data_IF_991686094053
#
_entry.id   IF_991686094053
#
_cell.length_a   1.000
_cell.length_b   1.000
_cell.length_c   1.000
_cell.angle_alpha   90.00
_cell.angle_beta   90.00
_cell.angle_gamma   90.00
#
_symmetry.space_group_name_H-M   'P 1'
#
loop_
_entity.id
_entity.type
_entity.pdbx_description
1 polymer ?
#
# COMPACT_ATOMS: atom_id res chain seq x y z
N UNK A 1 -11.78 -11.58 7.14
CA UNK A 1 -12.36 -12.90 7.56
C UNK A 1 -12.81 -12.59 9.26
N UNK A 2 -12.10 -11.73 9.67
CA UNK A 2 -12.21 -11.60 11.55
C UNK A 2 -13.79 -11.57 11.23
N UNK A 3 -14.45 -10.18 10.70
CA UNK A 3 -15.53 -9.63 10.77
C UNK A 3 -16.57 -10.67 10.38
N UNK A 4 -16.23 -11.40 9.21
CA UNK A 4 -17.66 -12.20 8.96
C UNK A 4 -17.58 -13.54 9.77
N UNK A 5 -16.68 -13.89 10.77
CA UNK A 5 -16.30 -15.25 11.62
C UNK A 5 -17.21 -14.78 12.83
N UNK A 6 -17.13 -13.24 12.97
CA UNK A 6 -17.49 -12.67 14.55
C UNK A 6 -19.10 -12.87 14.03
N UNK A 7 -19.72 -12.18 12.96
CA UNK A 7 -20.82 -12.30 12.49
C UNK A 7 -22.02 -13.39 12.38
N UNK A 8 -20.89 -14.57 12.15
CA UNK A 8 -20.93 -15.97 12.29
C UNK A 8 -21.21 -16.28 13.73
N UNK A 9 -20.58 -16.06 14.73
CA UNK A 9 -20.36 -16.41 16.10
C UNK A 9 -21.64 -15.84 16.70
N UNK A 10 -22.36 -14.83 16.15
CA UNK A 10 -23.54 -14.30 17.28
C UNK A 10 -24.42 -15.93 16.90
N UNK A 11 -24.60 -16.72 15.93
CA UNK A 11 -25.51 -18.10 15.88
C UNK A 11 -24.71 -19.18 16.00
N UNK A 12 -23.42 -19.18 15.96
CA UNK A 12 -22.50 -20.45 16.21
C UNK A 12 -21.22 -19.87 16.52
N UNK A 13 -21.51 -20.51 17.68
CA UNK A 13 -20.21 -20.19 19.08
C UNK A 13 -18.35 -20.70 18.67
N UNK A 14 -18.77 -21.44 17.55
CA UNK A 14 -17.40 -22.24 16.95
C UNK A 14 -16.64 -21.77 16.09
N UNK A 15 -17.48 -20.61 15.26
CA UNK A 15 -17.12 -19.61 14.70
C UNK A 15 -15.99 -18.59 15.44
N UNK A 16 -16.36 -18.84 16.78
CA UNK A 16 -15.33 -18.06 17.33
C UNK A 16 -13.47 -18.46 17.51
N UNK A 17 -13.33 -19.68 17.35
CA UNK A 17 -12.27 -19.72 16.85
C UNK A 17 -11.81 -19.59 15.19
N UNK A 18 -12.56 -19.36 14.44
CA UNK A 18 -12.11 -18.63 13.26
C UNK A 18 -11.87 -16.76 13.55
N UNK A 19 -12.67 -16.34 14.59
CA UNK A 19 -12.13 -15.14 14.68
C UNK A 19 -10.81 -14.86 15.60
N UNK A 20 -10.15 -15.63 16.62
CA UNK A 20 -8.89 -15.89 16.96
C UNK A 20 -7.84 -16.33 15.87
N UNK A 21 -7.90 -17.26 15.33
CA UNK A 21 -7.38 -17.47 13.66
C UNK A 21 -6.81 -16.19 13.24
N UNK A 22 -8.35 -15.65 12.70
CA UNK A 22 -7.93 -14.40 11.40
C UNK A 22 -7.63 -13.26 12.24
N UNK A 23 -7.12 -12.72 13.11
CA UNK A 23 -6.95 -12.01 14.76
C UNK A 23 -5.31 -12.43 14.31
N UNK A 24 -4.79 -13.46 14.71
CA UNK A 24 -3.87 -14.20 15.04
C UNK A 24 -2.70 -14.20 13.72
N UNK A 25 -3.28 -14.45 12.07
CA UNK A 25 -2.72 -14.06 11.16
C UNK A 25 -2.62 -12.47 10.99
N UNK A 26 -3.64 -11.34 11.52
CA UNK A 26 -3.37 -10.02 11.27
C UNK A 26 -2.56 -9.49 12.10
N UNK A 27 -2.35 -10.74 13.53
CA UNK A 27 -1.13 -9.90 14.43
C UNK A 27 0.58 -10.16 13.82
N UNK A 28 0.15 -11.11 13.32
CA UNK A 28 1.98 -11.93 12.60
C UNK A 28 2.20 -11.24 11.01
N UNK A 29 0.88 -10.09 10.74
CA UNK A 29 1.06 -9.55 9.34
C UNK A 29 1.24 -8.22 9.41
N UNK A 30 0.64 -7.73 10.72
CA UNK A 30 0.73 -6.43 10.62
C UNK A 30 -0.18 -5.75 12.70
N UNK A 31 1.33 -5.98 13.39
CA UNK A 31 0.55 -6.12 14.47
C UNK A 31 -0.33 -5.15 15.12
N UNK A 32 -0.27 -3.74 14.96
CA UNK A 32 -0.83 -2.42 15.49
C UNK A 32 -2.35 -2.42 14.79
N UNK A 33 -2.65 -3.04 13.49
CA UNK A 33 -3.46 -3.24 12.55
C UNK A 33 -4.67 -4.19 13.48
N UNK A 34 -3.98 -5.39 13.37
CA UNK A 34 -4.74 -6.35 14.44
C UNK A 34 -4.94 -6.34 15.73
N UNK A 35 -4.75 -5.30 16.70
CA UNK A 35 -4.77 -4.68 18.06
C UNK A 35 -6.01 -3.51 17.69
N UNK A 36 -6.01 -2.96 16.35
CA UNK A 36 -7.29 -1.72 16.11
C UNK A 36 -8.61 -2.53 16.09
N UNK A 37 -8.23 -4.24 14.78
CA UNK A 37 -8.96 -4.46 14.46
C UNK A 37 -10.42 -5.52 15.99
N UNK A 38 -9.13 -6.27 16.81
CA UNK A 38 -9.37 -6.52 18.10
C UNK A 38 -10.15 -5.40 19.19
N UNK A 39 -9.85 -4.36 19.02
CA UNK A 39 -10.63 -3.26 19.83
C UNK A 39 -12.08 -2.59 19.06
N UNK A 40 -12.03 -3.10 17.58
CA UNK A 40 -13.34 -3.11 16.67
C UNK A 40 -14.44 -4.39 17.28
N UNK A 41 -13.36 -5.10 16.97
CA UNK A 41 -14.25 -6.55 17.23
C UNK A 41 -15.07 -6.36 18.62
N UNK A 42 -14.20 -6.09 20.07
CA UNK A 42 -14.58 -5.89 20.99
C UNK A 42 -15.65 -4.90 21.76
N UNK A 43 -15.08 -4.17 21.01
CA UNK A 43 -16.86 -2.67 20.96
C UNK A 43 -17.09 -3.05 20.20
N UNK A 44 -17.58 -3.46 18.97
CA UNK A 44 -18.91 -4.24 18.45
C UNK A 44 -19.83 -4.95 19.02
N UNK A 45 -18.72 -5.77 19.63
CA UNK A 45 -19.75 -7.38 20.82
C UNK A 45 -20.29 -6.61 21.63
N UNK A 46 -19.52 -5.48 22.40
CA UNK A 46 -19.66 -4.72 23.60
C UNK A 46 -21.24 -4.03 23.35
N UNK A 47 -21.45 -3.20 22.00
CA UNK A 47 -22.33 -3.09 22.01
C UNK A 47 -24.01 -3.91 21.19
N UNK A 48 -23.73 -4.57 20.29
CA UNK A 48 -24.91 -5.54 19.78
C UNK A 48 -25.12 -6.74 20.60
N UNK A 49 -23.88 -7.20 21.13
CA UNK A 49 -24.14 -8.71 21.77
C UNK A 49 -23.37 -8.64 23.67
N UNK A 50 -23.54 -8.02 23.75
CA UNK A 50 -23.26 -7.96 25.42
C UNK A 50 -23.05 -9.62 26.14
N UNK A 51 -23.88 -10.25 25.63
CA UNK A 51 -24.41 -11.74 26.06
C UNK A 51 -22.62 -12.77 25.73
N UNK A 52 -22.18 -12.47 24.66
CA UNK A 52 -21.08 -12.70 23.77
C UNK A 52 -20.12 -12.35 24.57
N UNK A 53 -19.71 -11.72 25.51
CA UNK A 53 -18.21 -11.27 26.42
C UNK A 53 -18.32 -12.09 27.37
N UNK A 54 -19.73 -12.75 28.17
CA UNK A 54 -19.53 -13.38 29.32
C UNK A 54 -19.88 -14.71 28.99
N UNK A 55 -19.75 -15.44 27.60
CA UNK A 55 -19.68 -16.45 27.28
C UNK A 55 -18.36 -17.07 27.38
N UNK A 56 -17.90 -18.04 27.72
CA UNK A 56 -16.61 -19.00 28.12
C UNK A 56 -16.15 -19.75 27.08
N UNK A 57 -16.83 -20.00 26.11
CA UNK A 57 -16.75 -20.51 24.98
C UNK A 57 -16.44 -19.67 24.02
N UNK A 58 -16.74 -18.21 24.16
CA UNK A 58 -16.38 -17.25 22.96
C UNK A 58 -14.86 -16.95 23.10
N UNK A 59 -14.32 -17.24 24.90
CA UNK A 59 -13.15 -16.41 25.06
C UNK A 59 -12.51 -17.80 24.74
N UNK A 60 -12.40 -19.09 24.99
CA UNK A 60 -11.84 -20.10 25.15
C UNK A 60 -11.30 -20.32 23.40
N UNK A 61 -12.26 -20.17 22.60
CA UNK A 61 -12.13 -20.27 20.97
C UNK A 61 -11.18 -19.13 20.38
N UNK A 62 -11.34 -17.87 21.20
CA UNK A 62 -10.46 -16.26 20.64
C UNK A 62 -9.28 -16.94 21.06
N UNK A 63 -8.97 -17.25 22.33
CA UNK A 63 -7.70 -17.62 22.81
C UNK A 63 -7.25 -18.93 22.10
N UNK A 64 -7.65 -19.81 21.96
CA UNK A 64 -7.06 -21.56 21.04
C UNK A 64 -6.50 -20.63 20.09
N UNK A 65 -7.22 -19.82 18.86
CA UNK A 65 -7.26 -19.06 17.67
C UNK A 65 -6.05 -18.33 17.93
N UNK A 66 -5.77 -17.55 18.81
CA UNK A 66 -4.24 -16.75 18.94
C UNK A 66 -2.81 -17.38 19.50
N UNK A 67 -3.17 -18.70 19.69
CA UNK A 67 -1.91 -19.37 19.88
C UNK A 67 -0.78 -19.18 19.17
N UNK A 68 -1.28 -19.04 17.72
CA UNK A 68 0.11 -18.91 17.04
C UNK A 68 0.73 -17.89 17.12
N UNK A 69 0.02 -16.77 17.17
CA UNK A 69 0.54 -15.03 17.36
C UNK A 69 1.28 -15.59 18.35
N UNK A 70 0.86 -15.66 19.43
CA UNK A 70 1.30 -15.61 20.97
C UNK A 70 2.61 -16.62 21.39
N UNK A 71 2.75 -17.63 20.85
CA UNK A 71 3.77 -18.51 20.36
C UNK A 71 4.84 -17.71 19.30
N UNK A 72 4.45 -17.28 18.66
CA UNK A 72 5.83 -16.38 17.66
C UNK A 72 6.39 -14.64 18.54
N UNK A 73 5.27 -14.22 19.09
CA UNK A 73 5.92 -13.00 19.84
C UNK A 73 6.49 -13.67 21.04
N UNK A 74 5.91 -14.86 22.11
CA UNK A 74 7.04 -15.02 22.79
C UNK A 74 8.30 -15.85 23.05
N UNK A 75 8.65 -16.27 21.21
CA UNK A 75 9.59 -16.80 20.84
C UNK A 75 10.30 -15.73 20.34
N UNK A 76 9.94 -14.25 20.08
CA UNK A 76 10.78 -13.20 19.65
C UNK A 76 10.98 -12.42 21.08
N UNK A 77 10.49 -12.66 21.95
CA UNK A 77 10.84 -12.33 23.48
C UNK A 77 12.13 -12.83 23.98
N UNK A 78 11.80 -14.10 23.83
CA UNK A 78 12.52 -15.38 24.47
C UNK A 78 14.49 -14.50 23.51
N UNK A 79 14.11 -14.69 22.45
CA UNK A 79 15.48 -14.25 21.68
C UNK A 79 16.13 -13.44 20.92
N UNK A 80 15.25 -12.19 21.37
CA UNK A 80 15.56 -10.76 20.61
C UNK A 80 15.10 -9.51 21.64
N UNK A 81 14.58 -10.10 23.01
CA UNK A 81 14.08 -9.35 24.41
C UNK A 81 13.37 -8.25 23.75
N UNK A 82 13.04 -6.99 25.08
CA UNK A 82 12.59 -6.35 25.10
C UNK A 82 12.42 -5.23 23.58
N UNK A 83 13.50 -5.24 23.43
CA UNK A 83 13.73 -3.63 22.02
C UNK A 83 13.11 -4.34 20.54
N UNK A 84 12.75 -5.44 20.53
CA UNK A 84 12.22 -6.01 19.25
C UNK A 84 10.60 -5.74 19.29
N UNK A 85 10.12 -5.98 20.71
CA UNK A 85 8.57 -6.02 20.83
C UNK A 85 8.24 -4.28 20.62
N UNK A 86 8.89 -3.70 21.18
CA UNK A 86 8.86 -2.19 21.34
C UNK A 86 9.40 -1.68 19.86
N UNK A 87 9.89 -2.05 19.16
CA UNK A 87 10.17 -2.01 17.52
C UNK A 87 8.41 -2.28 17.04
N UNK A 88 8.02 -3.47 16.87
CA UNK A 88 6.98 -3.83 16.41
C UNK A 88 5.70 -2.82 16.78
N UNK A 89 5.52 -2.98 18.07
CA UNK A 89 4.28 -2.18 18.96
C UNK A 89 4.07 -0.91 19.26
N UNK A 90 5.32 0.38 19.33
CA UNK A 90 5.73 1.27 19.70
C UNK A 90 6.07 2.60 19.00
N UNK A 91 7.63 1.86 18.35
CA UNK A 91 8.19 2.88 17.06
C UNK A 91 7.29 3.33 16.07
N UNK A 92 5.95 2.58 15.61
CA UNK A 92 5.66 3.03 14.41
C UNK A 92 4.12 4.17 14.87
N UNK A 93 4.35 4.52 16.23
CA UNK A 93 3.70 5.95 17.03
C UNK A 93 4.47 7.22 17.24
N UNK A 94 5.72 7.02 17.09
CA UNK A 94 6.35 7.74 17.99
C UNK A 94 7.22 8.38 16.54
N UNK A 95 7.30 8.11 15.35
CA UNK A 95 7.71 8.60 14.14
C UNK A 95 7.54 9.01 13.15
N UNK A 96 6.66 10.48 13.81
CA UNK A 96 5.89 11.44 13.22
C UNK A 96 5.04 12.62 14.02
N UNK A 97 5.22 13.58 14.05
CA UNK A 97 4.66 14.89 14.89
C UNK A 97 3.47 15.59 13.66
N UNK A 98 2.50 15.63 14.54
CA UNK A 98 1.34 16.58 13.86
C UNK A 98 -0.08 15.93 13.94
N UNK A 99 -0.74 15.62 14.64
CA UNK A 99 -1.86 14.97 15.23
C UNK A 99 -3.01 15.32 14.26
N UNK A 100 -2.63 16.98 13.92
CA UNK A 100 -4.45 17.84 13.15
C UNK A 100 -3.60 17.84 11.47
N UNK A 101 -2.43 17.81 11.39
CA UNK A 101 -2.09 18.33 9.68
C UNK A 101 -2.12 17.32 8.91
N UNK A 102 -2.58 16.06 8.88
CA UNK A 102 -2.42 14.88 8.05
C UNK A 102 -3.80 14.38 7.79
N UNK A 103 -4.76 14.90 8.76
CA UNK A 103 -6.24 14.10 8.62
C UNK A 103 -7.03 15.22 7.51
N UNK A 104 -6.38 16.45 7.82
CA UNK A 104 -7.20 17.53 6.77
C UNK A 104 -6.07 17.82 5.62
N UNK A 105 -5.06 17.18 5.88
CA UNK A 105 -3.94 17.38 4.27
C UNK A 105 -4.10 15.89 3.62
N UNK A 106 -3.03 15.95 3.28
CA UNK A 106 -2.42 14.89 2.45
C UNK A 106 -3.32 13.56 2.11
N UNK A 107 -3.08 12.82 3.45
CA UNK A 107 -3.77 12.01 3.88
C UNK A 107 -5.25 11.70 3.49
N UNK A 108 -5.99 12.40 4.38
CA UNK A 108 -7.36 13.11 4.22
C UNK A 108 -7.99 12.97 2.39
N UNK A 109 -7.06 13.65 2.00
CA UNK A 109 -6.99 13.69 -0.02
C UNK A 109 -7.02 12.58 -0.51
N UNK A 110 -6.28 11.58 -0.09
CA UNK A 110 -5.92 10.52 -0.20
C UNK A 110 -6.85 9.58 0.19
N UNK A 111 -7.82 9.53 0.69
CA UNK A 111 -8.89 8.97 1.23
C UNK A 111 -10.42 8.78 0.22
N UNK A 112 -10.17 10.80 -0.07
CA UNK A 112 -11.27 10.92 -0.65
C UNK A 112 -10.68 10.82 -2.64
N UNK A 113 -9.57 10.66 -2.74
CA UNK A 113 -9.44 10.23 -3.92
C UNK A 113 -9.44 8.33 -4.65
N UNK A 114 -9.29 8.19 -3.15
CA UNK A 114 -8.98 6.65 -3.53
C UNK A 114 -10.74 5.87 -2.99
N UNK A 115 -11.67 6.71 -2.92
CA UNK A 115 -12.81 6.25 -2.20
C UNK A 115 -13.75 7.26 -2.98
N UNK A 116 -13.61 7.89 -4.21
CA UNK A 116 -13.86 8.13 -5.13
C UNK A 116 -14.68 7.41 -6.56
N UNK A 117 -15.75 7.28 -6.95
CA UNK A 117 -16.96 7.81 -6.60
C UNK A 117 -17.89 7.48 -5.59
N UNK A 118 -17.51 5.88 -5.00
CA UNK A 118 -18.03 5.87 -4.14
C UNK A 118 -18.60 6.13 -2.26
N UNK A 119 -17.89 7.16 -2.32
CA UNK A 119 -17.67 8.21 -1.14
C UNK A 119 -19.36 9.03 -0.98
N UNK A 120 -19.70 8.78 -2.62
CA UNK A 120 -21.30 10.11 -2.31
C UNK A 120 -22.37 8.57 -1.70
N UNK A 121 -22.22 7.49 -2.10
CA UNK A 121 -22.67 6.37 -1.59
C UNK A 121 -22.56 5.78 -0.20
N UNK A 122 -21.59 6.33 0.35
CA UNK A 122 -21.08 5.90 1.74
C UNK A 122 -22.08 7.08 2.73
N UNK A 123 -21.55 8.05 2.09
CA UNK A 123 -22.25 8.85 3.23
C UNK A 123 -23.40 9.36 3.34
N UNK A 124 -24.24 8.49 2.46
CA UNK A 124 -25.90 8.31 2.75
C UNK A 124 -25.98 7.10 3.61
N UNK A 125 -25.25 6.02 2.91
CA UNK A 125 -24.93 4.75 4.02
C UNK A 125 -24.98 4.65 5.21
N UNK A 126 -24.15 5.98 5.86
CA UNK A 126 -23.66 6.07 7.13
C UNK A 126 -24.95 6.87 7.65
N UNK A 127 -25.48 7.83 6.66
CA UNK A 127 -26.73 8.46 7.08
C UNK A 127 -28.09 7.51 7.52
N UNK A 128 -28.27 6.31 6.63
CA UNK A 128 -28.86 5.65 6.85
C UNK A 128 -28.39 4.65 8.35
N UNK A 129 -27.30 3.81 8.40
CA UNK A 129 -27.11 3.34 9.65
C UNK A 129 -27.33 4.03 10.52
N UNK A 130 -27.09 4.98 10.51
CA UNK A 130 -27.34 6.14 11.96
C UNK A 130 -28.71 6.33 12.32
N UNK A 131 -29.97 6.01 11.29
CA UNK A 131 -31.23 6.33 11.12
C UNK A 131 -31.72 4.63 11.83
N UNK A 132 -31.16 3.86 11.61
CA UNK A 132 -31.22 2.27 11.71
C UNK A 132 -30.36 1.39 12.82
N UNK A 133 -29.94 2.14 13.93
CA UNK A 133 -29.01 1.82 14.96
C UNK A 133 -29.47 0.68 15.61
N UNK A 134 -30.93 0.50 15.57
CA UNK A 134 -31.81 -1.12 15.82
C UNK A 134 -30.92 -2.54 15.38
N UNK A 135 -30.74 -2.40 13.98
CA UNK A 135 -29.79 -3.39 13.16
C UNK A 135 -28.46 -3.47 13.54
N UNK A 136 -27.59 -4.58 13.65
CA UNK A 136 -26.63 -5.07 14.22
C UNK A 136 -25.41 -4.91 12.70
N UNK A 137 -26.16 -4.78 11.66
CA UNK A 137 -25.07 -3.99 10.10
C UNK A 137 -25.16 -2.58 10.77
N UNK A 138 -25.65 -1.90 11.49
CA UNK A 138 -25.72 -0.45 11.38
C UNK A 138 -24.52 -0.36 12.85
N UNK A 139 -24.50 -0.72 13.35
CA UNK A 139 -24.12 -0.65 14.55
C UNK A 139 -22.11 -1.54 14.39
N UNK A 140 -22.37 -2.19 13.51
CA UNK A 140 -20.97 -2.53 12.98
C UNK A 140 -20.25 -1.33 12.03
N UNK A 141 -21.16 -0.58 10.84
CA UNK A 141 -20.51 0.29 9.95
C UNK A 141 -20.04 1.33 11.05
N UNK A 142 -21.02 1.94 11.76
CA UNK A 142 -20.44 2.93 12.88
C UNK A 142 -19.54 2.62 13.97
N UNK A 143 -19.39 1.52 14.95
CA UNK A 143 -18.30 1.18 15.45
C UNK A 143 -16.64 1.29 14.73
N UNK A 144 -17.21 0.48 13.48
CA UNK A 144 -15.80 -0.02 13.20
C UNK A 144 -15.15 0.94 11.76
N UNK A 145 -16.27 1.92 11.50
CA UNK A 145 -15.81 3.41 11.05
C UNK A 145 -15.54 4.41 11.62
N UNK A 146 -15.97 4.38 13.09
CA UNK A 146 -15.95 5.35 13.97
C UNK A 146 -14.94 5.32 14.46
N UNK A 147 -14.58 4.16 14.96
CA UNK A 147 -13.54 3.72 15.78
C UNK A 147 -12.21 4.15 15.17
N UNK A 148 -12.09 3.59 13.99
CA UNK A 148 -11.23 3.50 13.06
C UNK A 148 -10.46 5.35 12.85
N UNK A 149 -11.54 5.77 12.41
CA UNK A 149 -11.32 6.93 12.41
C UNK A 149 -10.22 8.16 13.56
N UNK A 150 -11.49 7.33 15.08
CA UNK A 150 -11.14 8.02 16.18
C UNK A 150 -9.95 7.70 16.10
N UNK A 151 -9.30 6.67 15.69
CA UNK A 151 -7.76 5.92 16.27
C UNK A 151 -7.11 6.66 15.03
N UNK A 152 -7.03 7.00 13.78
CA UNK A 152 -6.81 7.63 12.66
C UNK A 152 -6.46 9.06 13.27
N UNK A 153 -7.43 9.74 13.78
CA UNK A 153 -7.21 11.19 14.41
C UNK A 153 -6.32 11.33 15.80
N UNK A 154 -6.34 10.30 16.18
CA UNK A 154 -5.56 10.52 17.44
C UNK A 154 -3.92 9.88 17.64
N UNK A 155 -3.96 8.84 16.47
CA UNK A 155 -2.48 8.41 16.31
C UNK A 155 -1.86 9.01 15.10
N UNK A 156 -0.91 9.20 15.23
CA UNK A 156 -0.34 9.47 13.75
C UNK A 156 0.07 8.45 13.64
N UNK A 157 -0.26 8.17 12.23
CA UNK A 157 -0.18 6.50 11.28
C UNK A 157 1.00 7.10 10.13
N UNK A 158 2.31 6.45 10.17
CA UNK A 158 3.10 6.25 9.10
C UNK A 158 3.05 6.60 7.63
N UNK A 159 1.91 5.38 7.49
CA UNK A 159 1.49 4.88 6.52
C UNK A 159 1.01 5.05 5.41
N UNK A 160 0.07 5.51 4.56
CA UNK A 160 -1.34 5.30 3.82
C UNK A 160 -1.93 4.02 3.75
N UNK A 161 -0.97 3.37 4.34
CA UNK A 161 -1.66 1.84 3.78
C UNK A 161 -2.50 1.13 5.46
N UNK A 162 -1.90 2.27 6.23
CA UNK A 162 -3.39 2.10 7.77
C UNK A 162 -4.75 2.45 7.10
N UNK A 163 -4.89 3.07 6.02
CA UNK A 163 -6.14 3.21 5.86
C UNK A 163 -6.66 1.94 5.28
N UNK A 164 -6.61 1.15 4.81
CA UNK A 164 -6.92 -0.28 4.47
C UNK A 164 -7.87 -0.61 4.91
N UNK A 165 -7.94 -1.26 6.56
CA UNK A 165 -9.02 -1.50 6.93
C UNK A 165 -10.41 -0.46 7.51
N UNK A 166 -10.42 0.69 6.66
CA UNK A 166 -11.16 1.63 6.89
C UNK A 166 -11.94 1.58 5.38
N UNK A 167 -11.44 1.33 4.10
CA UNK A 167 -12.78 0.91 3.05
C UNK A 167 -13.52 -0.62 3.79
N UNK A 168 -13.58 -1.50 4.06
CA UNK A 168 -14.60 -2.20 4.39
C UNK A 168 -15.67 -1.77 4.63
N UNK A 169 -15.47 -1.17 5.97
CA UNK A 169 -16.80 -0.33 6.48
C UNK A 169 -17.90 0.71 5.78
N UNK A 170 -16.87 0.98 5.10
CA UNK A 170 -17.29 2.70 3.49
C UNK A 170 -17.83 1.83 2.65
N UNK A 171 -17.28 0.92 1.85
CA UNK A 171 -17.97 -0.09 1.16
C UNK A 171 -19.17 -1.10 1.82
N UNK A 172 -19.58 -1.35 3.07
CA UNK A 172 -20.67 -1.66 3.70
C UNK A 172 -21.60 -0.80 3.33
N UNK A 173 -21.41 0.46 4.04
CA UNK A 173 -22.14 1.44 3.98
C UNK A 173 -22.53 2.17 2.81
N UNK A 174 -21.39 1.96 1.51
CA UNK A 174 -22.42 2.38 0.36
C UNK A 174 -23.36 1.02 -0.50
N UNK A 175 -22.81 0.35 -0.09
CA UNK A 175 -23.40 -1.30 -0.34
C UNK A 175 -24.77 -1.02 -0.13
N UNK A 176 -25.35 -0.95 1.34
CA UNK A 176 -26.41 -0.61 1.97
C UNK A 176 -27.35 0.94 1.53
N UNK A 177 -26.50 1.75 1.13
CA UNK A 177 -27.37 2.52 0.30
C UNK A 177 -27.65 2.42 -0.65
N UNK A 178 -27.26 1.54 -1.84
CA UNK A 178 -27.10 0.86 -3.35
C UNK A 178 -28.59 0.31 -2.84
N UNK A 179 -28.49 -1.05 -2.33
CA UNK A 179 -29.39 -1.89 -1.43
C UNK A 179 -30.31 -1.22 -1.37
N UNK A 180 -30.88 -0.20 -0.69
CA UNK A 180 -32.24 0.79 -0.49
C UNK A 180 -32.93 0.89 -1.74
N UNK A 181 -32.23 1.68 -2.70
CA UNK A 181 -32.40 2.37 -3.62
C UNK A 181 -32.82 1.04 -4.62
N UNK A 182 -31.88 0.35 -4.76
CA UNK A 182 -32.39 -1.15 -5.86
C UNK A 182 -34.03 -2.11 -5.39
N UNK A 183 -34.08 -2.10 -3.87
CA UNK A 183 -35.68 -2.67 -3.12
C UNK A 183 -36.64 -1.27 -3.18
N UNK A 184 -36.29 -0.01 -3.26
CA UNK A 184 -37.39 0.95 -3.40
C UNK A 184 -38.55 0.87 -4.10
N UNK A 185 -39.43 1.79 -3.68
CA UNK A 185 -40.70 1.42 -4.79
C UNK A 185 -40.45 2.40 -5.54
N UNK A 186 -40.96 2.03 -6.71
CA UNK A 186 -41.11 2.79 -7.99
C UNK A 186 -41.24 4.03 -7.67
N UNK A 187 -42.46 4.42 -6.78
CA UNK A 187 -42.19 5.99 -6.80
C UNK A 187 -41.96 6.65 -5.78
N UNK A 188 -40.69 6.47 -4.88
CA UNK A 188 -39.44 7.17 -4.07
C UNK A 188 -38.58 7.76 -5.50
N UNK A 189 -38.64 8.82 -5.15
CA UNK A 189 -38.00 9.01 -6.40
C UNK A 189 -36.24 8.90 -6.01
N UNK A 190 -35.12 8.53 -6.59
CA UNK A 190 -33.64 8.16 -6.32
C UNK A 190 -33.10 9.54 -5.78
N UNK A 191 -32.14 9.91 -5.07
CA UNK A 191 -31.28 10.97 -4.35
C UNK A 191 -30.75 11.83 -5.57
N UNK A 192 -31.33 13.19 -6.27
CA UNK A 192 -31.09 13.89 -7.49
C UNK A 192 -29.60 14.31 -7.04
N UNK A 193 -29.11 14.24 -5.90
CA UNK A 193 -27.92 14.90 -5.06
C UNK A 193 -26.90 13.97 -5.89
N UNK A 194 -26.75 12.57 -6.33
CA UNK A 194 -26.04 11.38 -6.50
C UNK A 194 -25.62 11.66 -8.23
N UNK A 195 -26.74 12.24 -8.77
CA UNK A 195 -26.70 12.39 -10.54
C UNK A 195 -25.82 13.49 -10.69
N UNK A 196 -26.16 14.22 -9.76
CA UNK A 196 -25.29 15.79 -9.88
C UNK A 196 -23.73 15.68 -9.49
N UNK A 197 -23.48 15.01 -8.61
CA UNK A 197 -22.12 14.93 -8.20
C UNK A 197 -21.65 14.10 -9.49
N UNK A 198 -22.24 12.98 -9.95
CA UNK A 198 -21.45 12.21 -11.15
C UNK A 198 -21.18 13.34 -12.20
N UNK A 199 -22.14 13.68 -12.51
CA UNK A 199 -22.26 14.70 -13.55
C UNK A 199 -20.96 15.78 -13.49
N UNK A 200 -21.08 16.29 -12.60
CA UNK A 200 -20.40 17.49 -12.17
C UNK A 200 -18.89 16.79 -12.11
N UNK A 201 -18.64 15.45 -11.69
CA UNK A 201 -17.40 14.82 -12.08
C UNK A 201 -16.87 14.33 -13.22
N UNK A 202 -17.83 14.06 -14.55
CA UNK A 202 -17.45 13.80 -15.46
C UNK A 202 -17.63 14.75 -16.52
N UNK A 203 -18.06 16.17 -16.50
CA UNK A 203 -17.28 17.10 -16.91
C UNK A 203 -16.07 17.64 -16.49
N UNK A 204 -15.85 17.48 -15.29
CA UNK A 204 -14.48 18.23 -14.51
C UNK A 204 -13.26 17.15 -15.27
N UNK A 205 -13.93 15.84 -15.26
CA UNK A 205 -12.39 14.83 -15.81
C UNK A 205 -12.30 15.35 -17.22
N UNK A 206 -14.04 15.34 -17.85
CA UNK A 206 -13.85 15.80 -19.60
C UNK A 206 -12.77 16.76 -19.28
N UNK A 207 -13.21 17.90 -19.15
CA UNK A 207 -12.18 19.19 -19.10
C UNK A 207 -10.38 19.20 -18.64
N UNK A 208 -10.58 18.20 -17.99
CA UNK A 208 -9.07 17.76 -17.31
C UNK A 208 -8.49 16.96 -18.89
N UNK A 209 -9.20 16.15 -19.03
CA UNK A 209 -8.58 15.43 -20.55
C UNK A 209 -8.93 16.32 -21.58
N UNK A 210 -9.80 17.13 -21.81
CA UNK A 210 -9.40 18.15 -23.17
C UNK A 210 -8.20 19.51 -22.50
N UNK A 211 -7.96 19.53 -21.63
CA UNK A 211 -6.68 20.52 -21.35
C UNK A 211 -5.43 19.38 -21.68
N UNK A 212 -5.58 18.27 -21.19
CA UNK A 212 -4.44 17.67 -22.07
C UNK A 212 -4.43 17.50 -23.59
N UNK A 213 -5.27 17.54 -24.14
CA UNK A 213 -5.57 17.61 -25.26
C UNK A 213 -5.02 18.74 -25.98
N UNK A 214 -5.09 19.62 -25.43
CA UNK A 214 -5.16 21.03 -26.24
C UNK A 214 -3.23 21.69 -25.83
N UNK A 215 -2.80 21.50 -24.67
CA UNK A 215 -1.50 22.05 -24.16
C UNK A 215 -0.37 21.37 -24.51
N UNK A 216 -0.47 20.04 -25.54
CA UNK A 216 0.86 19.54 -25.98
C UNK A 216 0.81 19.13 -27.50
N UNK A 217 1.86 19.62 -28.20
CA UNK A 217 2.05 19.60 -29.51
C UNK A 217 1.86 18.01 -30.41
N UNK A 218 1.34 17.69 -31.39
CA UNK A 218 1.08 16.19 -31.81
C UNK A 218 2.26 16.01 -32.27
N UNK A 219 3.46 15.33 -30.96
CA UNK A 219 4.30 14.83 -31.49
C UNK A 219 4.23 13.29 -31.56
N UNK A 220 4.24 12.05 -32.78
CA UNK A 220 3.56 10.99 -32.97
C UNK A 220 4.65 9.79 -32.36
N UNK A 221 5.81 10.72 -31.74
CA UNK A 221 6.93 9.26 -30.99
C UNK A 221 6.42 8.79 -29.61
N UNK A 222 5.11 9.78 -29.02
CA UNK A 222 4.62 8.94 -27.85
C UNK A 222 3.48 8.83 -27.71
N UNK A 223 2.75 8.74 -28.83
CA UNK A 223 1.43 8.40 -28.99
C UNK A 223 0.31 7.28 -28.01
N UNK A 224 1.41 6.28 -27.99
CA UNK A 224 0.53 5.03 -27.42
C UNK A 224 0.71 5.23 -25.90
N UNK A 225 1.47 6.11 -25.36
CA UNK A 225 1.22 6.21 -23.80
C UNK A 225 0.30 7.30 -23.83
N UNK A 226 0.04 8.49 -24.54
CA UNK A 226 -1.09 9.54 -24.10
C UNK A 226 -2.22 9.24 -24.95
N UNK A 227 -2.37 7.95 -25.80
CA UNK A 227 -3.61 7.38 -25.90
C UNK A 227 -4.36 6.80 -24.88
N UNK A 228 -3.58 5.91 -24.60
CA UNK A 228 -3.64 5.23 -23.54
C UNK A 228 -4.51 5.90 -21.57
N UNK A 229 -4.28 7.29 -21.40
CA UNK A 229 -4.44 8.21 -20.31
C UNK A 229 -5.64 8.94 -21.07
N UNK A 230 -5.83 9.44 -22.25
CA UNK A 230 -6.93 10.22 -22.57
C UNK A 230 -8.22 9.16 -22.53
N UNK A 231 -8.02 7.51 -23.28
CA UNK A 231 -8.91 6.64 -23.12
C UNK A 231 -9.33 6.24 -21.53
N UNK A 232 -8.46 6.34 -20.68
CA UNK A 232 -8.58 6.04 -19.10
C UNK A 232 -9.77 7.47 -18.77
N UNK A 233 -9.04 8.47 -19.17
CA UNK A 233 -10.07 9.45 -18.78
C UNK A 233 -11.65 9.98 -19.56
N UNK A 234 -11.81 9.06 -20.68
CA UNK A 234 -12.92 9.23 -21.29
C UNK A 234 -13.47 8.43 -21.04
N UNK A 235 -13.24 6.57 -20.80
CA UNK A 235 -13.84 5.47 -19.82
C UNK A 235 -14.72 6.30 -18.60
N UNK A 236 -13.46 6.84 -17.86
CA UNK A 236 -14.16 7.59 -16.32
C UNK A 236 -15.43 8.29 -16.45
N UNK A 237 -15.42 9.34 -17.64
CA UNK A 237 -16.38 10.56 -17.80
C UNK A 237 -17.60 10.04 -18.28
N UNK A 238 -16.84 9.20 -19.67
CA UNK A 238 -18.40 8.19 -19.88
C UNK A 238 -19.20 7.54 -18.57
N UNK A 239 -18.56 6.42 -18.01
CA UNK A 239 -19.10 5.75 -16.85
C UNK A 239 -19.77 7.04 -16.24
N UNK A 240 -19.42 8.25 -15.23
CA UNK A 240 -20.07 8.76 -15.14
C UNK A 240 -21.59 9.71 -15.57
N UNK A 241 -21.12 9.82 -16.75
CA UNK A 241 -22.43 10.72 -17.39
C UNK A 241 -23.13 9.57 -17.95
N UNK A 242 -23.28 8.29 -17.93
CA UNK A 242 -24.46 7.13 -18.10
C UNK A 242 -24.61 7.38 -16.89
N UNK A 243 -24.43 6.75 -16.09
CA UNK A 243 -24.60 6.59 -14.61
C UNK A 243 -25.71 8.02 -14.05
N UNK A 244 -25.01 9.28 -13.83
CA UNK A 244 -26.08 10.17 -13.68
C UNK A 244 -27.12 10.40 -14.35
N UNK A 245 -27.35 10.11 -16.22
CA UNK A 245 -28.15 9.92 -16.93
C UNK A 245 -29.30 8.79 -16.30
N UNK A 246 -29.05 7.80 -16.22
CA UNK A 246 -29.59 6.53 -15.47
C UNK A 246 -30.06 6.77 -14.42
N UNK A 247 -29.78 7.38 -13.36
CA UNK A 247 -30.05 7.47 -12.19
C UNK A 247 -31.43 8.81 -12.01
N UNK A 248 -30.89 9.62 -13.55
CA UNK A 248 -32.44 10.45 -13.79
C UNK A 248 -33.34 9.71 -14.07
N UNK A 249 -33.11 8.82 -15.03
CA UNK A 249 -34.07 8.08 -15.35
C UNK A 249 -35.20 7.18 -14.69
N UNK A 250 -34.13 7.00 -13.31
CA UNK A 250 -33.96 5.95 -12.52
C UNK A 250 -34.70 4.40 -12.62
N UNK A 251 -33.35 4.66 -13.69
CA UNK A 251 -32.85 3.15 -14.33
C UNK A 251 -32.42 1.98 -13.12
N UNK A 252 -32.38 1.00 -12.67
CA UNK A 252 -31.42 0.58 -11.69
C UNK A 252 -30.38 -0.16 -12.41
N UNK A 253 -30.18 -0.08 -13.64
CA UNK A 253 -29.17 -0.99 -13.96
C UNK A 253 -27.57 -0.07 -14.13
N UNK A 254 -28.02 1.20 -13.82
CA UNK A 254 -26.81 2.69 -13.02
C UNK A 254 -26.07 1.68 -12.41
N UNK A 255 -26.53 1.10 -11.14
CA UNK A 255 -25.49 -0.02 -10.23
C UNK A 255 -23.95 -0.54 -10.76
N UNK A 256 -24.92 -1.65 -12.25
CA UNK A 256 -24.27 -2.43 -12.66
C UNK A 256 -23.26 -1.47 -13.67
N UNK A 257 -23.39 -0.28 -14.38
CA UNK A 257 -22.48 0.17 -15.53
C UNK A 257 -21.53 0.77 -14.28
N UNK A 258 -22.09 1.58 -13.23
CA UNK A 258 -21.44 2.27 -12.14
C UNK A 258 -20.14 1.11 -11.89
N UNK A 259 -20.56 0.10 -11.29
CA UNK A 259 -19.68 -0.61 -11.06
C UNK A 259 -18.93 -1.34 -12.01
N UNK A 260 -19.02 -1.87 -13.21
CA UNK A 260 -18.30 -2.13 -14.69
C UNK A 260 -17.93 -0.81 -15.11
N UNK A 261 -17.81 0.13 -15.06
CA UNK A 261 -17.31 1.28 -15.81
C UNK A 261 -15.88 1.20 -15.50
N UNK A 262 -16.27 1.68 -14.15
CA UNK A 262 -14.74 1.64 -13.09
C UNK A 262 -14.10 1.24 -13.03
N UNK A 263 -14.46 -0.68 -13.11
CA UNK A 263 -13.56 -1.50 -13.07
C UNK A 263 -13.03 -2.03 -14.18
N UNK A 264 -13.34 -1.44 -15.44
CA UNK A 264 -12.38 -1.14 -16.54
C UNK A 264 -11.65 -0.18 -17.21
N UNK A 265 -12.42 1.03 -16.22
CA UNK A 265 -11.16 2.26 -16.21
C UNK A 265 -10.17 2.39 -15.12
N UNK A 266 -10.24 0.89 -13.92
CA UNK A 266 -9.26 0.97 -13.65
C UNK A 266 -8.39 -0.05 -14.32
N UNK A 267 -8.21 -1.25 -14.69
CA UNK A 267 -7.64 -1.83 -15.73
C UNK A 267 -7.13 -0.84 -16.92
N UNK A 268 -7.74 -0.06 -17.14
CA UNK A 268 -7.45 0.31 -18.25
C UNK A 268 -5.59 1.42 -17.97
N UNK A 269 -6.06 2.10 -16.57
CA UNK A 269 -5.55 3.03 -16.23
C UNK A 269 -4.48 1.94 -15.17
N UNK A 270 -4.06 0.78 -14.39
CA UNK A 270 -3.48 -0.33 -14.44
C UNK A 270 -2.49 -0.42 -15.34
N UNK A 271 -2.99 -1.25 -16.86
CA UNK A 271 -2.13 -1.20 -17.78
C UNK A 271 -1.57 0.04 -18.64
N UNK A 272 -1.87 1.11 -17.97
CA UNK A 272 -1.11 1.95 -18.41
C UNK A 272 0.40 2.59 -17.78
N UNK A 273 1.12 3.24 -18.63
CA UNK A 273 2.23 3.60 -17.88
C UNK A 273 2.12 4.79 -16.68
N UNK A 274 1.29 5.26 -16.35
CA UNK A 274 0.66 6.11 -15.52
C UNK A 274 0.61 5.60 -14.29
N UNK A 275 0.35 4.28 -13.94
CA UNK A 275 -0.17 3.83 -12.56
C UNK A 275 0.78 3.51 -11.89
N UNK A 276 1.99 3.38 -12.47
CA UNK A 276 3.10 2.83 -11.56
C UNK A 276 4.26 4.11 -11.31
N UNK A 277 4.21 4.33 -10.09
CA UNK A 277 5.69 5.77 -9.48
C UNK A 277 6.74 4.66 -9.79
N UNK A 278 6.78 3.35 -10.05
CA UNK A 278 7.93 2.26 -10.11
C UNK A 278 8.67 2.64 -11.60
N UNK A 279 7.89 3.33 -12.03
CA UNK A 279 9.15 3.82 -13.49
C UNK A 279 10.17 4.86 -13.03
N UNK A 280 10.17 5.57 -11.99
CA UNK A 280 11.46 5.85 -11.61
C UNK A 280 12.40 5.58 -10.89
N UNK A 281 12.15 4.48 -10.27
CA UNK A 281 13.05 3.50 -9.91
C UNK A 281 13.70 2.25 -11.06
N UNK A 282 12.74 1.84 -11.52
CA UNK A 282 13.25 0.40 -13.01
C UNK A 282 13.95 1.45 -13.72
N UNK A 283 14.05 2.43 -14.07
CA UNK A 283 15.13 2.63 -15.25
C UNK A 283 16.45 2.83 -14.62
N UNK A 284 16.87 2.70 -13.45
CA UNK A 284 17.92 2.48 -13.25
C UNK A 284 18.50 1.08 -12.50
N UNK A 285 17.31 0.58 -11.45
CA UNK A 285 17.99 -0.28 -11.05
C UNK A 285 17.80 -1.71 -11.49
N UNK A 286 16.76 -2.08 -12.78
CA UNK A 286 17.43 -3.36 -13.85
C UNK A 286 18.56 -3.52 -14.32
N UNK A 287 18.99 -2.29 -15.22
CA UNK A 287 20.22 -2.40 -15.48
C UNK A 287 21.82 -2.36 -14.72
N UNK A 288 21.65 -2.05 -13.47
CA UNK A 288 22.40 -1.85 -12.54
C UNK A 288 22.66 -3.22 -11.58
N UNK A 289 21.21 -3.83 -11.61
CA UNK A 289 21.07 -5.16 -10.86
C UNK A 289 21.95 -6.17 -11.64
N UNK A 290 21.36 -6.16 -13.29
CA UNK A 290 21.99 -6.87 -14.62
C UNK A 290 23.39 -6.88 -14.61
N UNK A 291 24.32 -5.65 -13.93
CA UNK A 291 25.45 -4.97 -14.33
C UNK A 291 26.01 -6.07 -12.85
N UNK A 292 25.62 -5.83 -11.74
CA UNK A 292 25.65 -6.72 -10.43
C UNK A 292 25.96 -8.27 -10.56
N UNK A 293 24.83 -8.67 -11.43
CA UNK A 293 24.30 -10.04 -11.26
C UNK A 293 25.65 -11.20 -12.25
N UNK A 294 26.02 -10.24 -13.29
CA UNK A 294 27.72 -10.45 -14.01
C UNK A 294 28.15 -10.48 -13.60
N UNK A 295 28.60 -9.44 -12.74
CA UNK A 295 30.43 -9.09 -13.01
C UNK A 295 30.94 -9.93 -11.22
N UNK A 296 29.84 -9.75 -10.16
CA UNK A 296 29.76 -10.26 -8.92
C UNK A 296 29.55 -11.48 -8.37
N UNK A 297 30.56 -12.23 -7.76
CA UNK A 297 30.15 -13.53 -7.14
C UNK A 297 29.08 -13.49 -6.17
N UNK A 298 28.12 -14.40 -6.23
CA UNK A 298 27.25 -15.03 -5.64
C UNK A 298 27.43 -14.54 -3.61
N UNK A 299 28.43 -14.99 -3.00
CA UNK A 299 28.62 -14.71 -2.11
C UNK A 299 29.83 -13.33 -1.75
N UNK A 300 29.81 -12.32 -2.38
CA UNK A 300 30.52 -11.32 -2.29
C UNK A 300 29.09 -10.20 -1.87
N UNK A 301 29.56 -9.24 -1.00
CA UNK A 301 28.85 -8.44 -0.40
C UNK A 301 29.47 -6.90 -1.05
N UNK A 302 27.68 -6.35 -1.64
CA UNK A 302 28.51 -4.85 -2.54
C UNK A 302 28.56 -3.52 -1.56
N UNK A 303 29.17 -2.97 -1.19
CA UNK A 303 29.39 -1.77 -0.62
C UNK A 303 28.71 -0.17 -1.33
N UNK A 304 27.84 0.41 -1.58
CA UNK A 304 27.03 1.17 -2.32
C UNK A 304 27.10 2.27 -1.46
N UNK A 305 27.78 3.80 -2.41
CA UNK A 305 27.17 5.21 -1.88
C UNK A 305 25.69 5.11 -2.57
N UNK A 306 24.78 4.95 -1.45
CA UNK A 306 23.43 4.95 -1.19
C UNK A 306 23.01 5.47 0.04
N UNK A 307 22.30 6.52 0.22
CA UNK A 307 21.84 6.92 1.49
C UNK A 307 21.44 5.94 2.32
N UNK A 308 20.64 5.16 1.73
CA UNK A 308 19.68 4.22 2.19
C UNK A 308 19.72 2.86 1.40
N UNK A 309 19.04 1.49 2.19
CA UNK A 309 19.04 0.26 1.68
C UNK A 309 18.06 0.31 0.71
N UNK A 310 18.61 0.08 -1.00
CA UNK A 310 17.74 -0.38 -2.06
C UNK A 310 16.89 -2.50 -2.08
N UNK A 311 15.88 -2.22 -1.22
CA UNK A 311 15.50 -3.47 -1.35
C UNK A 311 15.58 -3.84 -2.99
N UNK A 312 15.26 -3.39 -3.74
CA UNK A 312 14.51 -4.03 -5.04
C UNK A 312 15.47 -4.16 -6.21
N UNK A 313 17.08 -3.49 -5.34
CA UNK A 313 18.28 -3.93 -5.95
C UNK A 313 19.27 -4.92 -5.44
N UNK A 314 19.03 -5.36 -4.03
CA UNK A 314 18.95 -6.27 -3.55
C UNK A 314 18.62 -7.65 -4.19
N UNK A 315 17.32 -7.51 -4.13
CA UNK A 315 16.19 -8.60 -5.16
C UNK A 315 16.61 -8.93 -6.35
N UNK A 316 16.81 -7.88 -7.45
CA UNK A 316 17.07 -8.61 -8.77
C UNK A 316 18.40 -8.77 -9.12
N UNK A 317 19.59 -8.13 -8.07
CA UNK A 317 21.06 -8.74 -8.39
C UNK A 317 21.10 -9.97 -7.72
N UNK A 318 20.33 -10.40 -6.93
CA UNK A 318 20.11 -11.59 -5.99
C UNK A 318 21.90 -11.71 -5.22
N UNK A 319 22.48 -9.82 -4.74
CA UNK A 319 23.55 -9.92 -4.45
C UNK A 319 22.98 -8.43 -3.00
N UNK A 320 23.63 -8.73 -1.59
CA UNK A 320 23.47 -8.09 -0.74
C UNK A 320 24.09 -6.10 -1.36
N UNK A 321 23.85 -5.46 -0.83
CA UNK A 321 24.08 -3.99 -1.33
C UNK A 321 24.09 -3.51 -0.18
N UNK A 322 25.14 -3.18 0.57
CA UNK A 322 25.25 -2.25 1.66
C UNK A 322 25.16 -0.77 1.57
N UNK A 323 24.32 0.00 1.92
CA UNK A 323 24.72 1.53 1.83
C UNK A 323 26.00 2.31 2.80
N UNK A 324 27.02 2.94 2.26
CA UNK A 324 27.59 2.98 3.01
C UNK A 324 28.00 4.57 2.51
N UNK A 325 28.81 5.66 3.47
CA UNK A 325 29.12 6.87 3.06
C UNK A 325 30.27 6.96 2.83
N UNK A 326 30.49 7.95 1.87
CA UNK A 326 32.05 7.61 1.43
C UNK A 326 33.56 7.59 2.63
N UNK A 327 33.38 7.99 3.29
CA UNK A 327 34.63 7.83 4.40
C UNK A 327 34.49 6.28 4.77
N UNK A 328 32.94 5.86 4.53
CA UNK A 328 33.05 4.16 5.32
C UNK A 328 33.83 3.49 4.03
N UNK A 329 33.06 3.55 2.83
CA UNK A 329 33.75 3.12 1.50
C UNK A 329 35.01 3.07 1.41
N UNK A 330 35.87 4.19 1.79
CA UNK A 330 37.43 4.50 1.91
C UNK A 330 38.08 3.44 2.62
N UNK A 331 37.39 3.17 3.76
CA UNK A 331 37.94 2.35 5.23
C UNK A 331 37.77 0.64 4.71
N UNK A 332 36.83 0.43 4.23
CA UNK A 332 36.35 -0.48 3.37
C UNK A 332 37.28 -1.34 2.07
N UNK A 333 37.43 -0.16 1.20
CA UNK A 333 38.53 -0.05 0.61
C UNK A 333 40.02 -0.76 1.14
N UNK A 334 40.40 0.22 2.03
CA UNK A 334 41.57 -0.61 2.83
C UNK A 334 41.85 -1.96 3.24
N UNK A 335 40.43 -2.26 3.79
CA UNK A 335 40.37 -3.15 5.06
C UNK A 335 40.26 -4.60 4.19
N UNK A 336 39.26 -4.80 3.02
CA UNK A 336 38.86 -5.58 2.28
C UNK A 336 39.90 -6.41 1.44
N UNK A 337 40.48 -7.10 1.17
CA UNK A 337 41.15 -7.78 0.36
C UNK A 337 40.75 -7.73 -1.26
N UNK A 338 39.26 -8.06 -1.82
CA UNK A 338 39.15 -7.85 -2.80
C UNK A 338 37.70 -7.24 -2.64
N UNK A 339 37.49 -5.77 -2.18
CA UNK A 339 35.75 -5.11 -1.77
C UNK A 339 35.47 -5.22 -3.57
N UNK A 340 33.77 -5.25 -3.49
CA UNK A 340 33.05 -4.65 -4.44
C UNK A 340 32.59 -3.14 -4.17
N UNK A 341 32.65 -2.13 -4.83
CA UNK A 341 32.51 -1.03 -4.91
C UNK A 341 31.48 -0.49 -5.67
N UNK A 342 30.36 0.61 -5.25
CA UNK A 342 29.07 0.71 -6.75
C UNK A 342 29.33 2.37 -6.19
N UNK A 343 29.83 2.90 -6.74
CA UNK A 343 30.03 4.62 -6.51
C UNK A 343 29.41 5.43 -7.59
N UNK A 344 28.71 6.38 -7.53
CA UNK A 344 28.66 7.44 -8.46
C UNK A 344 29.76 8.49 -8.75
N UNK A 345 29.74 9.23 -9.84
CA UNK A 345 31.05 9.98 -10.31
C UNK A 345 31.22 11.34 -9.54
N UNK A 346 29.95 11.53 -8.51
CA UNK A 346 30.36 12.77 -7.68
C UNK A 346 31.45 12.74 -6.50
N UNK A 347 31.01 11.05 -6.44
CA UNK A 347 31.91 10.57 -5.32
C UNK A 347 33.35 10.13 -5.72
N UNK A 348 33.38 9.25 -6.65
CA UNK A 348 34.50 8.72 -7.85
C UNK A 348 35.29 10.03 -7.14
N UNK A 349 34.97 11.03 -7.64
CA UNK A 349 35.96 12.06 -8.07
C UNK A 349 36.43 12.44 -6.34
N UNK A 350 35.43 12.35 -5.65
CA UNK A 350 36.17 12.73 -4.26
C UNK A 350 37.11 11.65 -3.56
N UNK A 351 37.22 10.83 -3.93
CA UNK A 351 37.69 9.59 -3.25
C UNK A 351 39.57 9.30 -3.78
N UNK A 352 39.99 9.48 -3.45
CA UNK A 352 41.78 9.27 -3.67
C UNK A 352 41.69 7.57 -3.76
N UNK A 353 41.21 7.19 -4.26
CA UNK A 353 41.45 5.52 -4.56
C UNK A 353 42.56 5.16 -5.36
N UNK A 354 43.22 3.94 -4.81
CA UNK A 354 44.89 3.57 -5.46
C UNK A 354 44.35 2.34 -5.88
N UNK A 355 44.66 2.04 -7.12
CA UNK A 355 44.66 0.36 -7.72
C UNK A 355 43.34 -0.09 -8.28
N UNK A 356 42.43 1.14 -8.79
CA UNK A 356 41.10 0.75 -9.30
C UNK A 356 41.30 0.04 -10.66
N UNK A 357 40.26 -0.78 -10.14
CA UNK A 357 40.15 -1.69 -11.55
C UNK A 357 38.31 -1.40 -12.13
N UNK A 358 37.71 -1.00 -12.93
CA UNK A 358 36.35 -0.66 -13.09
C UNK A 358 36.09 -1.73 -13.62
N UNK A 359 35.39 -2.34 -13.00
CA UNK A 359 34.48 -3.19 -13.42
C UNK A 359 33.29 -3.51 -14.94
N UNK A 360 32.97 -2.26 -14.77
CA UNK A 360 31.74 -1.91 -15.03
C UNK A 360 30.94 -0.87 -14.85
N UNK A 361 30.08 -0.07 -16.32
CA UNK A 361 29.18 1.15 -15.77
C UNK A 361 28.31 1.07 -16.25
N UNK A 362 27.25 1.63 -15.69
CA UNK A 362 25.43 1.59 -15.86
C UNK A 362 25.17 3.09 -15.46
N UNK A 363 24.27 3.04 -16.26
CA UNK A 363 23.44 4.53 -16.73
C UNK A 363 22.52 4.86 -15.30
N UNK A 364 22.66 6.22 -14.59
CA UNK A 364 22.69 7.58 -15.39
C UNK A 364 24.54 7.31 -15.32
N UNK A 365 25.03 7.38 -13.92
CA UNK A 365 26.49 7.47 -13.57
C UNK A 365 26.78 6.48 -12.30
N UNK A 366 26.67 5.17 -12.61
CA UNK A 366 27.56 4.20 -11.52
C UNK A 366 28.60 3.13 -12.29
N UNK A 367 29.37 3.38 -11.23
CA UNK A 367 30.50 2.62 -11.64
C UNK A 367 30.67 1.35 -10.44
N UNK A 368 30.88 0.13 -10.44
CA UNK A 368 31.30 -0.78 -10.59
C UNK A 368 32.63 -0.99 -10.40
N UNK A 369 33.53 -0.80 -9.38
CA UNK A 369 34.85 -0.89 -9.07
C UNK A 369 35.66 -2.46 -8.14
N UNK A 370 36.51 -2.68 -8.51
CA UNK A 370 37.21 -3.83 -7.46
C UNK A 370 38.65 -3.48 -7.38
N UNK A 371 39.39 -3.91 -6.59
CA UNK A 371 40.88 -3.76 -6.15
C UNK A 371 41.19 -4.69 -7.44
N UNK A 372 42.81 -4.16 -8.08
CA UNK A 372 43.60 -5.34 -8.57
C UNK A 372 44.34 -6.05 -7.79
N UNK A 373 44.09 -7.22 -7.68
CA UNK A 373 44.37 -8.72 -7.29
C UNK A 373 45.91 -8.34 -7.91
N UNK A 374 47.46 -7.80 -7.17
CA UNK A 374 48.96 -7.43 -7.24
C UNK A 374 49.08 -9.18 -8.33
N UNK A 375 49.39 -8.82 -9.85
CA UNK A 375 49.74 -10.18 -9.95
C UNK A 375 50.96 -10.55 -9.49
N UNK A 376 50.93 -12.09 -9.16
CA UNK A 376 52.23 -12.73 -8.56
C UNK A 376 52.83 -12.74 -9.45
N UNK A 377 54.14 -12.46 -8.84
CA UNK A 377 55.55 -12.32 -9.98
C UNK A 377 55.80 -13.62 -10.49
N UNK A 378 55.54 -14.18 -10.84
CA UNK A 378 55.94 -15.88 -11.46
C UNK A 378 55.92 -15.33 -12.39
N UNK A 379 55.18 -14.94 -13.29
CA UNK A 379 55.02 -14.73 -15.13
C UNK A 379 56.34 -14.25 -15.52
N UNK A 380 57.26 -13.40 -14.76
CA UNK A 380 58.65 -12.98 -15.17
C UNK A 380 59.82 -13.60 -15.42
N UNK A 381 59.69 -14.33 -15.17
CA UNK A 381 60.91 -15.70 -14.92
C UNK A 381 60.89 -16.92 -15.98
N UNK A 382 60.12 -16.70 -16.60
CA UNK A 382 60.11 -18.34 -18.12
C UNK A 382 60.17 -17.45 -19.76
N UNK A 383 60.54 -15.85 -19.54
CA UNK A 383 61.10 -15.49 -20.79
C UNK A 383 62.32 -15.22 -20.55
N UNK A 384 63.03 -15.80 -19.76
CA UNK A 384 64.60 -15.51 -19.40
C UNK A 384 65.40 -16.75 -18.57
N UNK A 385 65.22 -18.33 -20.16
CA UNK A 385 65.87 -19.52 -19.90
C UNK A 385 65.43 -19.74 -21.79
#
# INVERSE_FOLDING_TARGET
LTIFCLLRSRRDLRWSLGVGLSLSCLLLTHSVIGLVLGLIVLSFVAWDTPRLLTSGYFWLGIGLGLLPAISWYGEQYTNYGYPRLYSLFIQPFKEDQGIFGRLLGIQGLELVKSSLPWLIFTLYGCYLARKNLVWGWAKLILVWGGVYLIIFTLLPLPNIGYLTPLYPPLALAGGIALADVYHSPVDRPYPKLWGMILFGLSVGISLVGFSFWLNFPLDLSHLSHRFLLILTLGAIALTFLTTAILITQRDPQFIIILFWGMYVSLLLLVNSPYWNGIMVSNQYVQPLAAMLSDRVPVDQVIYADFSEEDPVLNFYSDRQVIPATPEKLLRYWHILEQPYLLINLDTWQKLPLESVHPLDQSPPNWYLITRLKSQDNSEKKIEQL
#
